data_IF_534401518839
#
_entry.id   IF_534401518839
#
_cell.length_a   1.000
_cell.length_b   1.000
_cell.length_c   1.000
_cell.angle_alpha   90.00
_cell.angle_beta   90.00
_cell.angle_gamma   90.00
#
_symmetry.space_group_name_H-M   'P 1'
#
loop_
_entity.id
_entity.type
_entity.pdbx_description
1 polymer ?
#
# COMPACT_ATOMS: atom_id res chain seq x y z
N UNK A 1 39.44 5.33 4.41
CA UNK A 1 38.25 5.17 5.00
C UNK A 1 37.18 4.55 4.78
N UNK A 2 37.22 2.78 4.51
CA UNK A 2 36.12 2.28 4.09
C UNK A 2 34.89 1.91 5.13
N UNK A 3 33.93 2.46 4.88
CA UNK A 3 32.53 1.71 5.41
C UNK A 3 32.71 0.69 7.17
N UNK A 4 32.66 1.36 7.83
CA UNK A 4 32.59 0.71 9.15
C UNK A 4 30.76 0.95 9.65
N UNK A 5 29.96 1.65 8.83
CA UNK A 5 28.32 1.56 9.02
C UNK A 5 27.80 0.50 8.01
N UNK A 6 27.93 -0.31 7.26
CA UNK A 6 27.43 -1.61 6.74
C UNK A 6 27.54 -2.36 7.67
N UNK A 7 29.11 -2.99 8.10
CA UNK A 7 29.22 -4.06 9.15
C UNK A 7 28.37 -4.28 10.00
N UNK A 8 28.13 -3.01 10.90
CA UNK A 8 27.32 -3.07 11.87
C UNK A 8 25.94 -3.27 11.66
N UNK A 9 25.39 -3.14 10.78
CA UNK A 9 23.83 -3.94 10.54
C UNK A 9 24.01 -5.55 10.19
N UNK A 10 24.65 -6.05 9.96
CA UNK A 10 24.83 -7.46 9.41
C UNK A 10 24.67 -8.46 10.96
N UNK A 11 25.12 -7.82 12.20
CA UNK A 11 25.07 -8.98 13.10
C UNK A 11 24.26 -8.50 14.66
N UNK A 12 23.05 -7.36 14.31
CA UNK A 12 22.70 -7.22 15.51
C UNK A 12 21.19 -7.93 14.80
N UNK A 13 20.72 -9.03 15.96
CA UNK A 13 19.09 -9.31 16.28
C UNK A 13 18.46 -8.21 16.33
N UNK A 14 18.91 -6.90 16.45
CA UNK A 14 17.62 -5.77 16.77
C UNK A 14 17.85 -4.53 16.34
N UNK A 15 16.17 -3.99 16.10
CA UNK A 15 16.64 -2.58 15.33
C UNK A 15 16.49 -1.39 16.39
N UNK A 16 17.11 -0.28 16.25
CA UNK A 16 17.60 0.87 16.77
C UNK A 16 16.36 1.79 17.29
N UNK A 17 15.33 1.37 16.24
CA UNK A 17 14.48 2.20 16.25
C UNK A 17 12.92 1.43 15.39
N UNK A 18 11.65 1.21 15.93
CA UNK A 18 10.84 0.96 15.16
C UNK A 18 10.55 0.98 13.10
N UNK A 19 11.24 2.44 12.86
CA UNK A 19 11.08 2.67 11.71
C UNK A 19 12.19 1.83 10.75
N UNK A 20 12.96 0.93 11.56
CA UNK A 20 14.21 0.24 11.02
C UNK A 20 13.89 -1.47 10.76
N UNK A 21 12.52 -1.38 11.12
CA UNK A 21 12.21 -3.23 11.12
C UNK A 21 11.21 -3.06 10.01
N UNK A 22 11.10 -2.63 8.75
CA UNK A 22 9.97 -2.13 7.66
C UNK A 22 10.81 -3.39 6.62
N UNK A 23 9.67 -4.28 6.16
CA UNK A 23 9.97 -4.99 4.78
C UNK A 23 10.21 -6.57 5.37
N UNK A 24 11.22 -7.19 4.46
CA UNK A 24 11.05 -8.61 5.15
C UNK A 24 9.77 -9.77 5.37
N UNK A 25 8.80 -8.79 4.84
CA UNK A 25 7.70 -9.31 4.50
C UNK A 25 7.48 -10.77 3.41
N UNK A 26 7.23 -12.15 4.39
CA UNK A 26 7.19 -13.33 3.23
C UNK A 26 6.17 -13.28 2.57
N UNK A 27 6.93 -14.08 1.59
CA UNK A 27 5.95 -14.60 1.01
C UNK A 27 5.15 -15.78 0.87
N UNK A 28 3.73 -16.40 0.93
CA UNK A 28 2.67 -17.08 1.26
C UNK A 28 2.31 -17.97 0.27
N UNK A 29 2.82 -18.95 -0.56
CA UNK A 29 1.87 -19.61 -1.00
C UNK A 29 0.07 -20.05 -1.18
N UNK A 30 -0.83 -19.21 -1.95
CA UNK A 30 -2.31 -19.41 -2.23
C UNK A 30 -2.16 -20.93 -2.21
N UNK A 31 -3.03 -21.77 -1.71
CA UNK A 31 -3.43 -23.22 -2.27
C UNK A 31 -4.74 -23.71 -2.75
N UNK A 32 -5.97 -22.80 -1.44
CA UNK A 32 -7.51 -23.52 -1.95
C UNK A 32 -7.77 -21.94 -2.39
N UNK A 33 -7.87 -20.78 -2.41
CA UNK A 33 -8.51 -20.04 -2.43
C UNK A 33 -8.31 -19.79 -4.15
N UNK A 34 -6.76 -20.76 -5.01
CA UNK A 34 -6.87 -20.56 -6.63
C UNK A 34 -8.15 -21.32 -6.99
N UNK A 35 -8.28 -22.26 -6.55
CA UNK A 35 -9.32 -22.93 -7.47
C UNK A 35 -9.01 -24.69 -8.39
N UNK A 36 -8.27 -24.60 -8.06
CA UNK A 36 -7.21 -25.82 -9.33
C UNK A 36 -6.44 -24.86 -10.20
N UNK A 37 -6.07 -23.71 -9.84
CA UNK A 37 -5.01 -22.85 -11.26
C UNK A 37 -4.05 -23.83 -11.22
N UNK A 38 -3.35 -23.28 -12.58
CA UNK A 38 -2.10 -24.47 -12.99
C UNK A 38 -0.51 -23.55 -12.72
N UNK A 39 -0.79 -22.58 -12.31
CA UNK A 39 -0.16 -21.31 -11.79
C UNK A 39 0.01 -21.28 -10.20
N UNK A 40 1.59 -21.12 -10.02
CA UNK A 40 1.54 -20.99 -8.62
C UNK A 40 1.73 -19.61 -7.92
N UNK A 41 0.95 -19.12 -7.12
CA UNK A 41 0.53 -17.81 -6.55
C UNK A 41 0.79 -17.57 -5.22
N UNK A 42 1.79 -16.04 -5.02
CA UNK A 42 2.61 -16.53 -4.26
C UNK A 42 2.06 -14.81 -3.44
N UNK A 43 1.79 -14.83 -2.14
CA UNK A 43 1.19 -13.11 -1.78
C UNK A 43 2.16 -12.72 -0.73
N UNK A 44 2.57 -12.26 -1.40
CA UNK A 44 3.43 -10.91 -0.40
C UNK A 44 2.79 -10.23 0.50
N UNK A 45 2.89 -10.22 1.79
CA UNK A 45 1.95 -10.43 2.74
C UNK A 45 2.53 -9.25 3.38
N UNK A 46 1.60 -7.76 3.15
CA UNK A 46 2.96 -7.05 3.72
C UNK A 46 2.13 -6.13 4.87
N UNK A 47 1.11 -6.63 5.23
CA UNK A 47 0.58 -6.59 6.63
C UNK A 47 1.55 -7.11 7.70
N UNK A 48 2.48 -7.35 7.31
CA UNK A 48 3.62 -8.25 8.56
C UNK A 48 4.72 -6.94 8.60
N UNK A 49 4.58 -5.10 7.69
CA UNK A 49 5.06 -4.93 8.58
C UNK A 49 4.75 -3.94 10.13
N UNK A 50 5.35 -3.12 10.47
CA UNK A 50 5.61 -2.94 11.47
C UNK A 50 4.05 -1.81 12.17
N UNK A 51 3.58 -1.41 11.44
CA UNK A 51 2.28 -0.44 11.46
C UNK A 51 1.09 -1.32 10.22
N UNK A 52 1.55 -2.61 10.21
CA UNK A 52 0.39 -3.53 9.48
C UNK A 52 0.20 -3.04 8.20
N UNK A 53 1.04 -2.59 6.98
CA UNK A 53 0.89 -2.10 5.71
C UNK A 53 1.64 -1.77 4.94
N UNK A 54 1.66 -2.13 3.64
CA UNK A 54 2.77 -1.90 2.53
C UNK A 54 3.29 0.11 2.61
N UNK A 55 2.44 0.53 3.23
CA UNK A 55 2.89 2.05 3.37
C UNK A 55 3.95 2.32 4.59
N UNK A 56 4.29 1.43 5.43
CA UNK A 56 5.32 1.38 6.72
C UNK A 56 6.43 1.56 5.80
N UNK A 57 6.66 1.02 4.59
CA UNK A 57 8.06 1.41 3.55
C UNK A 57 8.33 2.93 2.98
N UNK A 58 6.92 3.62 2.66
CA UNK A 58 6.82 4.57 2.12
C UNK A 58 6.78 5.68 3.26
N UNK A 59 6.69 5.53 4.16
CA UNK A 59 6.46 6.42 5.42
C UNK A 59 7.68 6.27 6.18
N UNK A 60 8.82 5.69 6.05
CA UNK A 60 9.96 5.57 6.53
C UNK A 60 10.70 6.39 5.50
N UNK A 61 10.64 5.77 4.21
CA UNK A 61 11.78 6.10 2.91
C UNK A 61 11.37 7.97 3.02
N UNK A 62 10.07 8.14 2.80
CA UNK A 62 10.14 9.64 2.64
C UNK A 62 10.71 10.52 3.62
N UNK A 63 10.06 10.20 5.24
CA UNK A 63 10.96 10.52 5.92
C UNK A 63 12.38 10.61 5.96
N UNK A 64 13.12 9.57 5.69
CA UNK A 64 14.74 9.28 6.13
C UNK A 64 14.82 10.11 4.19
N UNK A 65 14.74 10.12 3.12
CA UNK A 65 15.02 11.18 2.29
C UNK A 65 14.64 12.62 2.29
N UNK A 66 13.88 12.86 3.23
CA UNK A 66 13.66 14.07 4.21
C UNK A 66 14.40 14.94 4.86
N UNK A 67 15.23 14.31 5.66
CA UNK A 67 16.25 13.94 6.96
C UNK A 67 17.57 13.86 6.05
N UNK A 68 17.64 13.28 5.07
CA UNK A 68 18.98 13.24 3.82
C UNK A 68 19.52 14.59 3.41
N UNK A 69 18.10 15.10 2.91
CA UNK A 69 18.22 16.26 1.98
C UNK A 69 18.11 17.36 2.92
N UNK A 70 18.47 17.71 4.48
CA UNK A 70 18.32 18.55 5.03
C UNK A 70 17.26 19.51 5.03
N UNK A 71 16.12 18.65 4.49
CA UNK A 71 14.37 19.31 4.63
C UNK A 71 14.07 19.38 6.06
N UNK A 72 14.19 18.23 6.97
CA UNK A 72 13.66 17.62 8.37
C UNK A 72 14.80 17.19 9.27
N UNK A 73 14.16 18.34 10.77
CA UNK A 73 15.67 18.14 11.83
C UNK A 73 14.77 19.10 12.61
N UNK A 74 16.15 19.68 13.58
CA UNK A 74 15.77 20.65 14.29
C UNK A 74 14.77 21.87 14.32
N UNK A 75 13.08 21.45 15.23
CA UNK A 75 12.42 23.02 14.53
C UNK A 75 10.95 22.46 13.40
N UNK A 76 11.77 21.52 12.78
CA UNK A 76 10.59 20.98 11.64
C UNK A 76 9.76 20.05 12.21
N UNK A 77 8.85 20.05 11.33
CA UNK A 77 7.38 19.78 12.03
C UNK A 77 6.78 19.19 10.34
N UNK A 78 6.50 17.50 10.53
CA UNK A 78 5.81 16.86 8.79
C UNK A 78 4.39 17.40 8.92
N UNK A 79 3.71 17.57 7.84
CA UNK A 79 2.45 17.77 7.78
C UNK A 79 2.46 17.13 5.89
N UNK A 80 1.09 16.31 6.32
CA UNK A 80 0.53 15.78 5.20
C UNK A 80 -0.68 15.22 5.22
N UNK A 81 -1.33 15.30 4.21
CA UNK A 81 -3.01 15.02 3.76
C UNK A 81 -3.56 13.96 3.67
N UNK A 82 -3.75 13.06 4.78
CA UNK A 82 -3.83 11.74 4.13
C UNK A 82 -5.14 10.85 5.89
N UNK A 83 -5.73 10.12 5.29
CA UNK A 83 -6.40 9.49 6.22
C UNK A 83 -6.13 7.67 6.39
N UNK A 84 -5.84 7.39 5.73
CA UNK A 84 -5.33 5.96 5.44
C UNK A 84 -4.24 5.34 6.08
N UNK A 85 -3.37 4.27 5.27
CA UNK A 85 -2.23 3.65 6.18
C UNK A 85 -1.24 4.63 5.98
N UNK A 86 -0.61 5.44 4.91
CA UNK A 86 0.40 6.03 4.82
C UNK A 86 -0.17 6.81 6.29
N UNK A 87 -0.79 7.85 6.79
CA UNK A 87 -1.06 8.37 8.04
C UNK A 87 -0.59 7.79 9.43
N UNK A 88 -1.09 6.35 9.18
CA UNK A 88 -0.39 5.33 10.40
C UNK A 88 1.15 4.88 10.00
N UNK A 89 1.83 5.25 8.58
CA UNK A 89 3.03 4.75 8.46
C UNK A 89 3.94 6.27 8.92
N UNK A 90 3.26 6.73 8.42
CA UNK A 90 3.96 8.37 8.90
C UNK A 90 4.10 8.69 10.46
N UNK A 91 2.75 8.23 11.28
CA UNK A 91 2.78 8.43 13.01
C UNK A 91 3.66 7.66 13.21
N UNK A 92 3.55 6.41 12.58
CA UNK A 92 4.78 5.55 13.82
C UNK A 92 5.63 5.82 13.61
N UNK A 93 6.56 6.16 12.73
CA UNK A 93 8.00 6.34 12.07
C UNK A 93 8.29 7.86 12.56
N UNK A 94 7.56 8.97 12.66
CA UNK A 94 7.27 10.19 13.09
C UNK A 94 7.34 9.91 15.02
N UNK A 95 6.72 9.09 15.24
CA UNK A 95 6.93 8.69 17.21
C UNK A 95 8.55 7.92 17.34
N UNK A 96 8.81 7.30 16.55
CA UNK A 96 9.93 6.34 16.67
C UNK A 96 10.79 6.94 16.57
N UNK A 97 10.94 8.62 15.94
CA UNK A 97 12.30 9.04 15.70
C UNK A 97 12.13 10.26 16.32
N UNK A 98 11.27 10.70 17.21
CA UNK A 98 10.72 12.25 18.03
C UNK A 98 10.29 13.19 16.90
N UNK A 99 9.73 13.00 16.19
CA UNK A 99 9.26 14.32 14.78
C UNK A 99 7.64 14.44 15.31
N UNK A 100 7.64 15.81 15.11
CA UNK A 100 6.42 16.47 15.37
C UNK A 100 5.74 15.82 14.06
N UNK A 101 4.42 15.13 13.82
CA UNK A 101 3.62 15.79 12.99
C UNK A 101 2.38 15.91 13.21
N UNK A 102 1.45 16.39 11.95
CA UNK A 102 0.08 17.14 11.50
C UNK A 102 -0.61 16.07 10.71
N UNK A 103 -1.94 15.91 10.75
CA UNK A 103 -2.43 14.88 9.67
C UNK A 103 -3.88 16.25 9.41
N UNK A 104 -3.95 15.94 7.89
CA UNK A 104 -5.03 16.62 7.98
C UNK A 104 -6.55 15.73 7.30
N UNK A 105 -7.36 15.70 7.14
CA UNK A 105 -8.08 14.85 7.37
C UNK A 105 -9.76 15.08 7.34
N UNK A 106 -10.57 14.63 6.27
CA UNK A 106 -11.98 14.22 6.34
C UNK A 106 -12.55 14.10 7.64
N UNK A 107 -13.86 15.36 8.51
CA UNK A 107 -14.41 14.12 9.79
C UNK A 107 -15.05 13.19 9.48
N UNK A 108 -15.40 12.58 8.51
CA UNK A 108 -16.24 11.33 8.07
C UNK A 108 -15.09 10.32 8.08
N UNK A 109 -13.15 10.28 8.18
CA UNK A 109 -12.63 9.51 8.65
C UNK A 109 -13.23 8.71 10.31
N UNK A 110 -12.94 7.18 9.95
CA UNK A 110 -13.35 6.74 11.39
C UNK A 110 -12.76 6.88 12.42
N UNK A 111 -13.53 6.68 14.09
CA UNK A 111 -13.38 7.24 15.30
C UNK A 111 -11.69 6.19 15.43
N UNK A 112 -11.83 4.91 14.50
CA UNK A 112 -10.47 3.82 15.36
C UNK A 112 -9.36 4.30 14.61
N UNK A 113 -9.74 4.95 13.36
CA UNK A 113 -8.11 5.40 12.60
C UNK A 113 -7.97 7.06 13.35
N UNK A 114 -8.33 7.48 13.59
CA UNK A 114 -8.34 8.63 14.77
C UNK A 114 -8.17 8.86 16.03
N UNK A 115 -8.36 7.53 16.84
CA UNK A 115 -7.74 7.17 18.28
C UNK A 115 -5.99 6.43 17.49
N UNK A 116 -5.85 5.60 16.48
CA UNK A 116 -4.70 5.30 16.50
C UNK A 116 -3.67 6.33 15.64
N UNK A 117 -4.27 7.11 15.39
CA UNK A 117 -3.33 8.19 14.35
C UNK A 117 -2.74 8.86 16.31
N UNK A 118 -3.72 9.23 16.82
CA UNK A 118 -4.04 10.11 17.97
C UNK A 118 -2.78 9.44 19.19
N UNK A 119 -2.82 8.42 19.63
CA UNK A 119 -1.88 7.43 19.66
C UNK A 119 -0.60 7.37 19.77
N UNK A 120 -0.46 7.14 18.65
CA UNK A 120 0.89 7.69 17.79
C UNK A 120 1.40 9.02 17.96
N UNK A 121 1.04 9.67 18.75
CA UNK A 121 1.46 11.18 19.17
C UNK A 121 0.99 12.51 17.76
N UNK A 122 0.25 11.64 16.79
CA UNK A 122 -0.26 12.98 15.28
C UNK A 122 -1.28 13.72 16.08
N UNK A 123 -0.64 15.09 15.85
CA UNK A 123 -2.39 16.14 15.48
C UNK A 123 -2.30 16.03 14.74
N UNK A 124 -4.12 15.60 15.04
CA UNK A 124 -5.11 15.91 13.96
C UNK A 124 -5.34 16.86 13.55
N UNK A 125 -5.90 17.86 11.95
CA UNK A 125 -6.75 18.55 11.89
C UNK A 125 -7.94 18.37 10.94
N UNK A 126 -8.97 18.11 11.45
CA UNK A 126 -10.11 17.67 10.58
C UNK A 126 -10.51 18.71 9.68
N UNK A 127 -10.98 18.29 8.75
CA UNK A 127 -11.71 18.94 8.25
C UNK A 127 -13.08 19.10 7.34
N UNK A 128 -13.58 19.79 6.73
CA UNK A 128 -15.30 19.51 6.13
C UNK A 128 -15.59 18.61 5.45
N UNK A 129 -16.61 17.55 6.03
CA UNK A 129 -16.91 16.14 5.67
C UNK A 129 -16.99 16.12 3.95
N UNK A 130 -18.20 17.31 3.79
CA UNK A 130 -18.33 17.28 2.24
C UNK A 130 -17.11 17.96 1.41
N UNK A 131 -16.13 18.89 1.77
CA UNK A 131 -15.24 18.48 0.79
C UNK A 131 -13.87 17.19 0.69
N UNK A 132 -14.63 16.21 1.18
CA UNK A 132 -13.54 15.27 1.13
C UNK A 132 -12.42 15.37 1.17
N UNK A 133 -11.03 14.59 0.49
CA UNK A 133 -9.89 14.93 0.56
C UNK A 133 -8.64 16.39 -0.17
N UNK A 134 -9.84 16.90 -1.50
CA UNK A 134 -9.53 17.63 -1.67
C UNK A 134 -8.89 18.73 -0.30
N UNK A 135 -10.12 18.93 0.14
CA UNK A 135 -10.57 19.79 1.42
C UNK A 135 -9.19 19.46 2.58
N UNK A 136 -9.04 18.22 2.84
CA UNK A 136 -7.59 18.36 3.43
C UNK A 136 -6.51 18.39 2.92
N UNK A 137 -5.96 18.42 1.53
CA UNK A 137 -4.71 18.65 0.72
C UNK A 137 -5.00 20.14 1.00
N UNK A 138 -6.08 20.79 0.02
CA UNK A 138 -5.99 22.46 0.85
C UNK A 138 -5.67 22.72 2.09
N UNK A 139 -5.92 22.60 3.02
CA UNK A 139 -5.74 23.12 4.39
C UNK A 139 -4.21 21.97 4.61
N UNK A 140 -3.24 21.14 4.25
CA UNK A 140 -2.16 20.91 4.67
C UNK A 140 -1.30 21.95 3.89
N UNK A 141 -1.98 22.49 2.67
CA UNK A 141 -1.25 23.33 1.85
C UNK A 141 -0.89 24.68 2.82
N UNK A 142 -2.46 25.45 2.81
CA UNK A 142 -2.33 26.15 3.85
C UNK A 142 -1.52 26.49 5.18
N UNK A 143 -1.53 25.32 5.99
CA UNK A 143 -0.58 25.02 7.33
C UNK A 143 1.33 25.14 6.28
N UNK A 144 1.13 24.36 5.55
CA UNK A 144 3.06 24.60 5.12
C UNK A 144 3.19 26.08 4.51
N UNK A 145 2.37 26.55 3.94
CA UNK A 145 2.40 28.26 3.72
C UNK A 145 2.31 29.31 4.53
N UNK A 146 1.20 28.39 5.57
CA UNK A 146 1.50 29.86 6.57
C UNK A 146 3.37 29.84 7.60
N UNK A 147 3.95 29.20 7.56
CA UNK A 147 5.62 28.46 7.96
C UNK A 147 5.99 27.70 7.21
N UNK A 148 6.31 28.34 5.54
CA UNK A 148 7.54 27.37 5.13
C UNK A 148 8.51 26.87 5.25
N UNK A 149 8.97 27.79 6.28
CA UNK A 149 10.73 27.34 7.11
C UNK A 149 10.60 26.10 8.15
N UNK A 150 9.45 26.12 9.01
CA UNK A 150 9.05 25.32 10.01
C UNK A 150 8.32 23.56 9.30
N UNK A 151 7.47 23.85 8.05
CA UNK A 151 6.44 22.74 7.72
C UNK A 151 7.23 21.69 6.59
N UNK A 152 7.13 20.61 6.49
CA UNK A 152 7.51 19.82 5.09
C UNK A 152 6.61 18.72 5.04
N UNK A 153 6.17 18.77 3.68
CA UNK A 153 4.67 18.04 3.03
C UNK A 153 5.67 17.23 2.30
N UNK A 154 5.42 16.07 2.25
CA UNK A 154 6.21 15.01 1.75
C UNK A 154 5.47 14.04 0.67
N UNK A 155 4.38 14.39 -0.02
CA UNK A 155 3.34 14.54 -0.98
C UNK A 155 3.53 12.63 -1.26
N UNK A 156 3.32 11.95 -1.32
CA UNK A 156 3.09 10.69 -1.30
C UNK A 156 3.27 9.76 -3.28
N UNK A 157 1.94 10.95 -3.50
CA UNK A 157 1.80 10.71 -4.75
C UNK A 157 2.87 11.06 -5.92
N UNK A 158 3.76 12.43 -5.28
CA UNK A 158 4.87 12.42 -6.02
C UNK A 158 6.29 12.50 -5.54
N UNK A 159 6.46 11.95 -4.72
CA UNK A 159 7.74 11.95 -4.11
C UNK A 159 8.30 10.47 -4.71
N UNK A 160 9.74 10.83 -5.15
CA UNK A 160 10.23 9.85 -5.71
C UNK A 160 10.67 8.42 -5.01
N UNK A 161 11.01 9.00 -3.49
CA UNK A 161 11.30 7.78 -2.41
C UNK A 161 10.44 6.98 -2.44
N UNK A 162 9.13 7.19 -2.73
CA UNK A 162 8.30 5.80 -2.67
C UNK A 162 8.15 5.11 -3.39
N UNK A 163 8.46 5.19 -5.27
CA UNK A 163 8.87 4.08 -5.88
C UNK A 163 10.51 3.63 -5.65
N UNK A 164 10.93 4.48 -5.15
CA UNK A 164 12.57 4.16 -4.75
C UNK A 164 12.91 3.04 -3.37
N UNK A 165 12.17 3.18 -2.54
CA UNK A 165 12.20 2.16 -1.38
C UNK A 165 11.58 1.00 -1.69
N UNK A 166 10.70 0.66 -2.82
CA UNK A 166 9.94 -0.46 -3.51
C UNK A 166 11.09 -1.20 -4.38
N UNK A 167 11.91 -0.45 -5.24
CA UNK A 167 12.91 -0.67 -6.14
C UNK A 167 14.18 -1.51 -4.53
N UNK A 168 14.26 -0.29 -4.00
CA UNK A 168 15.73 -1.06 -3.17
C UNK A 168 15.12 -1.83 -2.40
N UNK A 169 14.05 -2.62 -2.07
CA UNK A 169 13.88 -4.20 -1.18
C UNK A 169 12.47 -4.98 -1.65
N UNK A 170 11.19 -4.18 -1.47
CA UNK A 170 10.11 -5.22 -1.85
C UNK A 170 10.61 -5.87 -3.40
N UNK A 171 11.16 -5.24 -4.13
CA UNK A 171 11.60 -5.67 -5.72
C UNK A 171 12.77 -6.90 -5.19
N UNK A 172 13.46 -6.49 -4.38
CA UNK A 172 14.99 -7.73 -4.37
C UNK A 172 14.27 -8.25 -3.54
N UNK A 173 13.27 -8.53 -2.31
CA UNK A 173 12.68 -9.15 -1.48
C UNK A 173 11.77 -10.43 -2.68
N UNK A 174 11.32 -10.14 -3.22
CA UNK A 174 10.21 -11.16 -3.99
C UNK A 174 11.28 -11.78 -5.12
N UNK A 175 12.38 -11.10 -5.84
CA UNK A 175 13.41 -11.87 -6.35
C UNK A 175 14.21 -12.82 -5.88
N UNK A 176 14.39 -12.87 -4.55
CA UNK A 176 15.62 -13.92 -4.23
C UNK A 176 14.94 -14.30 -3.11
N UNK A 177 13.36 -14.26 -2.42
CA UNK A 177 12.49 -15.41 -2.36
C UNK A 177 11.56 -16.49 -3.15
N UNK A 178 12.09 -15.84 -4.47
CA UNK A 178 11.37 -16.67 -5.72
C UNK A 178 12.52 -16.76 -6.38
N UNK A 179 14.18 -17.23 -5.85
CA UNK A 179 15.15 -17.34 -6.64
C UNK A 179 15.32 -16.69 -8.63
N UNK A 180 14.46 -15.61 -8.35
CA UNK A 180 14.33 -14.97 -10.11
C UNK A 180 13.11 -15.50 -10.34
N UNK A 181 12.33 -16.41 -9.99
CA UNK A 181 11.49 -17.34 -10.78
C UNK A 181 9.95 -16.68 -11.13
N UNK A 182 9.93 -15.31 -10.36
CA UNK A 182 8.56 -14.59 -10.74
C UNK A 182 8.08 -14.52 -11.94
N UNK A 183 7.29 -14.34 -12.83
CA UNK A 183 6.64 -14.54 -14.07
C UNK A 183 6.04 -13.03 -14.19
N UNK A 184 4.70 -13.20 -13.25
CA UNK A 184 3.61 -12.08 -13.48
C UNK A 184 3.93 -11.21 -11.87
N UNK A 185 3.80 -10.14 -12.06
CA UNK A 185 3.56 -9.26 -10.62
C UNK A 185 2.37 -8.52 -11.14
N UNK A 186 1.58 -8.65 -9.97
CA UNK A 186 0.28 -8.31 -9.66
C UNK A 186 0.34 -7.08 -8.33
N UNK A 187 -0.51 -5.65 -8.61
CA UNK A 187 -0.19 -5.06 -7.52
C UNK A 187 -1.26 -4.18 -7.77
N UNK A 188 -2.67 -3.97 -6.63
CA UNK A 188 -3.47 -2.87 -6.60
C UNK A 188 -2.47 -1.22 -6.93
N UNK A 189 -3.33 -0.64 -7.41
CA UNK A 189 -2.99 1.02 -7.91
C UNK A 189 -3.36 1.83 -6.76
N UNK A 190 -3.09 2.32 -5.69
CA UNK A 190 -2.84 3.38 -4.84
C UNK A 190 -1.77 4.71 -5.63
N UNK A 191 -0.80 4.66 -5.39
CA UNK A 191 0.55 5.73 -5.43
C UNK A 191 0.99 5.45 -6.40
N UNK A 192 0.90 4.01 -7.08
CA UNK A 192 1.93 2.90 -7.75
C UNK A 192 3.00 3.24 -7.57
N UNK A 193 3.46 3.62 -6.41
CA UNK A 193 4.83 3.05 -5.95
C UNK A 193 5.64 1.45 -5.85
N UNK A 194 5.04 1.36 -5.22
CA UNK A 194 4.83 -0.25 -5.59
C UNK A 194 4.95 -1.00 -6.62
N UNK A 195 4.04 -1.35 -7.75
CA UNK A 195 4.55 -1.60 -8.77
C UNK A 195 5.32 -1.11 -9.93
N UNK A 196 5.87 0.42 -10.01
CA UNK A 196 6.68 1.25 -10.27
C UNK A 196 8.04 0.82 -10.13
N UNK A 197 8.32 0.72 -8.38
CA UNK A 197 9.47 0.49 -8.15
C UNK A 197 9.76 -1.38 -7.99
N UNK A 198 8.97 -2.62 -7.99
CA UNK A 198 9.41 -3.60 -8.04
C UNK A 198 9.50 -4.15 -9.45
N UNK A 199 8.70 -3.30 -10.60
CA UNK A 199 8.92 -3.50 -12.05
C UNK A 199 10.60 -3.15 -12.20
N UNK A 200 10.91 -1.87 -11.50
CA UNK A 200 12.11 -1.44 -12.03
C UNK A 200 13.33 -2.24 -11.81
N UNK A 201 13.10 -2.66 -10.42
CA UNK A 201 14.23 -3.57 -10.17
C UNK A 201 14.19 -5.02 -10.63
N UNK A 202 13.27 -5.44 -11.40
CA UNK A 202 12.95 -6.97 -11.85
C UNK A 202 13.26 -7.11 -13.31
N UNK A 203 12.39 -6.00 -14.14
CA UNK A 203 12.71 -5.63 -15.70
C UNK A 203 14.19 -4.62 -15.90
N UNK A 204 14.59 -3.75 -15.32
CA UNK A 204 15.55 -2.82 -15.72
C UNK A 204 17.06 -3.45 -14.52
N UNK A 205 16.91 -3.78 -13.56
CA UNK A 205 18.20 -3.89 -12.92
C UNK A 205 18.62 -5.53 -13.59
N UNK A 206 17.41 -6.43 -12.97
CA UNK A 206 17.70 -7.74 -13.06
C UNK A 206 17.31 -8.42 -14.78
N UNK A 207 17.27 -7.66 -15.60
CA UNK A 207 16.65 -7.57 -16.47
C UNK A 207 15.54 -9.05 -17.27
N UNK A 208 15.12 -9.27 -16.63
CA UNK A 208 13.84 -10.26 -16.69
C UNK A 208 12.15 -9.89 -17.50
N UNK A 209 12.28 -10.09 -18.32
CA UNK A 209 11.06 -9.74 -18.29
C UNK A 209 9.84 -10.39 -17.81
N UNK A 210 8.94 -9.86 -16.99
CA UNK A 210 8.07 -10.01 -16.35
C UNK A 210 6.94 -9.79 -16.81
N UNK A 211 5.67 -9.91 -16.31
CA UNK A 211 4.42 -9.50 -17.23
C UNK A 211 4.05 -8.48 -15.39
N UNK A 212 3.59 -7.04 -15.82
CA UNK A 212 3.26 -6.44 -14.25
C UNK A 212 2.35 -5.72 -14.54
N UNK A 213 1.18 -6.47 -13.52
CA UNK A 213 -0.26 -6.67 -13.69
C UNK A 213 -1.29 -5.09 -13.08
N UNK A 214 -1.22 -4.16 -12.98
CA UNK A 214 -1.96 -3.59 -12.33
C UNK A 214 -3.69 -3.63 -12.21
N UNK A 215 -3.84 -3.17 -11.21
CA UNK A 215 -5.05 -3.92 -10.50
C UNK A 215 -5.89 -2.62 -9.94
N UNK A 216 -7.29 -1.93 -10.28
CA UNK A 216 -8.08 -0.82 -10.64
C UNK A 216 -9.55 -1.38 -10.20
N UNK A 217 -10.25 -0.14 -9.57
CA UNK A 217 -11.48 -0.46 -8.94
C UNK A 217 -12.39 -0.41 -10.73
N UNK A 218 -13.54 -1.15 -11.09
CA UNK A 218 -14.21 -1.21 -12.43
C UNK A 218 -14.97 -0.52 -12.56
N UNK A 219 -14.81 0.67 -10.79
CA UNK A 219 -16.11 1.98 -11.16
C UNK A 219 -15.23 3.34 -11.15
N UNK A 220 -13.87 2.88 -10.97
CA UNK A 220 -13.17 4.42 -11.14
C UNK A 220 -12.16 3.59 -12.00
N UNK A 221 -12.15 3.54 -13.07
CA UNK A 221 -11.06 2.53 -14.22
C UNK A 221 -10.07 3.88 -14.91
N UNK A 222 -9.41 4.56 -14.09
CA UNK A 222 -8.94 6.09 -14.40
C UNK A 222 -7.36 5.46 -14.95
N UNK A 223 -6.56 4.33 -14.64
CA UNK A 223 -5.88 4.19 -15.00
C UNK A 223 -5.92 3.48 -17.15
N UNK A 224 -6.76 2.57 -17.29
CA UNK A 224 -7.37 2.02 -18.64
C UNK A 224 -7.88 3.03 -18.87
N UNK A 225 -8.86 4.07 -18.70
CA UNK A 225 -8.86 5.30 -19.40
C UNK A 225 -7.59 6.33 -19.58
N UNK A 226 -7.17 6.21 -18.98
CA UNK A 226 -5.37 7.21 -19.21
C UNK A 226 -4.84 6.53 -20.27
N UNK A 227 -4.77 5.02 -20.29
CA UNK A 227 -3.94 4.11 -21.35
C UNK A 227 -4.78 4.33 -22.60
N UNK A 228 -5.95 4.43 -22.61
CA UNK A 228 -6.64 4.73 -23.78
C UNK A 228 -6.59 5.80 -24.22
N UNK A 229 -5.89 6.95 -23.80
CA UNK A 229 -6.49 8.41 -24.21
C UNK A 229 -7.97 9.01 -24.13
N UNK A 230 -8.43 8.77 -22.91
CA UNK A 230 -9.58 9.23 -22.96
C UNK A 230 -9.96 9.93 -22.10
N UNK A 231 -10.51 10.87 -21.75
CA UNK A 231 -11.07 11.42 -20.36
C UNK A 231 -11.33 10.69 -18.86
N UNK A 232 -10.56 11.07 -17.77
CA UNK A 232 -10.59 10.50 -16.80
C UNK A 232 -12.38 10.43 -16.36
N UNK A 233 -12.88 9.88 -15.99
CA UNK A 233 -13.86 9.38 -15.31
C UNK A 233 -13.73 8.82 -13.78
N UNK A 234 -13.10 9.43 -12.53
CA UNK A 234 -13.60 8.45 -11.15
C UNK A 234 -15.00 8.67 -11.09
N UNK A 235 -15.45 7.47 -10.41
CA UNK A 235 -16.18 7.03 -9.80
C UNK A 235 -15.83 6.40 -7.91
N UNK A 236 -16.88 6.27 -7.05
CA UNK A 236 -17.01 6.15 -5.92
C UNK A 236 -16.71 4.73 -5.98
N UNK A 237 -16.28 4.14 -4.93
CA UNK A 237 -16.16 2.52 -4.74
C UNK A 237 -15.43 2.58 -3.14
N UNK A 238 -15.52 1.12 -2.63
CA UNK A 238 -15.29 0.45 -1.15
C UNK A 238 -13.99 0.07 -1.42
N UNK A 239 -13.22 -0.41 -2.45
CA UNK A 239 -11.76 -0.69 -2.45
C UNK A 239 -11.16 0.24 -1.45
N UNK A 240 -10.68 0.37 -0.26
CA UNK A 240 -9.42 1.34 0.00
C UNK A 240 -8.21 0.96 -0.22
N UNK A 241 -7.87 2.11 -0.34
CA UNK A 241 -6.20 1.79 -0.56
C UNK A 241 -5.91 2.06 -1.74
N UNK A 242 -6.74 1.67 -2.90
CA UNK A 242 -6.66 1.61 -4.17
C UNK A 242 -7.30 2.50 -5.02
N UNK A 243 -7.34 3.14 -6.03
CA UNK A 243 -8.19 3.73 -7.03
C UNK A 243 -8.40 5.26 -6.93
N UNK A 244 -7.14 5.88 -6.50
CA UNK A 244 -7.03 7.13 -6.29
C UNK A 244 -8.11 8.30 -7.24
N UNK A 245 -8.13 8.20 -8.21
CA UNK A 245 -8.94 9.20 -9.15
C UNK A 245 -8.50 9.43 -9.86
N UNK A 246 -7.12 9.42 -10.00
CA UNK A 246 -5.86 10.09 -11.05
C UNK A 246 -5.13 9.56 -11.18
N UNK A 247 -4.28 9.74 -12.49
CA UNK A 247 -2.98 9.10 -12.12
C UNK A 247 -1.98 9.33 -11.69
N UNK A 248 -0.81 8.99 -10.47
CA UNK A 248 -0.40 9.52 -9.84
C UNK A 248 0.99 9.98 -10.19
N UNK A 249 1.65 10.48 -10.40
CA UNK A 249 2.87 10.99 -11.02
C UNK A 249 4.33 10.21 -10.46
N UNK A 250 4.07 9.30 -9.41
CA UNK A 250 4.63 8.15 -9.35
C UNK A 250 4.96 6.87 -9.94
N UNK A 251 3.56 6.80 -10.98
CA UNK A 251 3.30 5.39 -11.15
C UNK A 251 4.01 5.52 -12.27
N UNK A 252 4.79 4.90 -12.66
CA UNK A 252 5.35 4.62 -14.20
C UNK A 252 4.66 3.83 -15.15
N UNK A 253 3.61 3.82 -15.97
CA UNK A 253 2.62 3.42 -16.88
C UNK A 253 3.89 2.71 -18.05
N UNK A 254 4.68 2.96 -18.20
CA UNK A 254 5.34 2.23 -19.11
C UNK A 254 6.08 0.88 -18.53
N UNK A 255 6.25 0.44 -17.60
CA UNK A 255 6.70 -0.60 -16.49
C UNK A 255 5.06 -1.42 -16.41
N UNK A 256 4.16 -1.00 -16.87
CA UNK A 256 2.73 -1.60 -16.80
C UNK A 256 2.21 -2.29 -18.40
N UNK A 257 2.15 -3.61 -18.15
CA UNK A 257 2.12 -4.14 -19.06
C UNK A 257 0.46 -4.37 -19.15
N UNK A 258 -0.01 -4.42 -18.45
CA UNK A 258 -1.79 -4.91 -17.90
C UNK A 258 -2.60 -4.04 -17.19
N UNK A 259 -3.83 -4.30 -17.59
CA UNK A 259 -4.30 -3.11 -16.19
C UNK A 259 -5.57 -4.07 -15.95
N UNK A 260 -6.54 -4.47 -14.97
CA UNK A 260 -6.87 -5.67 -14.66
C UNK A 260 -8.04 -4.94 -13.76
N UNK A 261 -9.26 -4.66 -14.13
CA UNK A 261 -10.71 -4.53 -13.13
C UNK A 261 -11.24 -5.16 -12.26
N UNK A 262 -11.48 -4.72 -11.08
CA UNK A 262 -12.29 -5.79 -9.97
C UNK A 262 -13.30 -4.84 -9.13
N UNK A 263 -14.63 -5.48 -9.26
CA UNK A 263 -15.56 -5.01 -8.38
C UNK A 263 -15.38 -4.80 -7.32
N UNK A 264 -16.34 -4.02 -6.36
CA UNK A 264 -16.22 -3.88 -4.50
C UNK A 264 -16.65 -5.58 -4.03
N UNK A 265 -17.68 -5.95 -4.99
CA UNK A 265 -18.14 -7.19 -4.44
C UNK A 265 -16.71 -8.61 -4.40
N UNK A 266 -16.67 -8.20 -5.71
CA UNK A 266 -15.50 -9.65 -5.95
C UNK A 266 -14.19 -9.22 -4.89
N UNK A 267 -13.72 -7.96 -4.92
CA UNK A 267 -12.76 -7.71 -3.56
C UNK A 267 -12.78 -8.26 -2.17
N UNK A 268 -14.25 -7.99 -1.89
CA UNK A 268 -14.83 -8.21 -0.22
C UNK A 268 -14.75 -9.63 -0.45
N UNK A 269 -15.54 -10.49 -1.24
CA UNK A 269 -15.63 -11.98 -1.25
C UNK A 269 -14.17 -12.38 -1.13
N UNK A 270 -13.29 -11.95 -2.23
CA UNK A 270 -12.20 -13.05 -2.36
C UNK A 270 -11.29 -12.27 -0.99
N UNK A 271 -11.63 -11.17 -0.31
CA UNK A 271 -10.81 -10.87 1.52
C UNK A 271 -11.29 -11.84 2.40
N UNK A 272 -12.34 -12.22 2.23
CA UNK A 272 -13.62 -12.91 3.05
C UNK A 272 -12.26 -14.58 2.55
N UNK A 273 -12.23 -15.13 1.76
CA UNK A 273 -11.90 -16.17 0.89
C UNK A 273 -10.37 -16.55 1.44
N UNK A 274 -9.38 -15.34 1.52
CA UNK A 274 -8.26 -15.32 2.00
C UNK A 274 -8.57 -15.55 3.62
N UNK A 275 -9.12 -15.40 4.06
CA UNK A 275 -9.10 -15.18 5.51
C UNK A 275 -9.52 -16.55 5.75
N UNK A 276 -10.27 -17.55 5.45
CA UNK A 276 -11.60 -18.25 5.45
C UNK A 276 -10.55 -19.77 5.40
N UNK A 277 -9.79 -19.59 3.77
CA UNK A 277 -9.33 -20.50 3.15
C UNK A 277 -7.72 -20.52 3.27
N UNK A 278 -7.14 -19.81 3.52
CA UNK A 278 -5.76 -19.70 3.42
C UNK A 278 -5.54 -18.97 5.12
N UNK A 279 -6.11 -18.60 5.88
CA UNK A 279 -5.89 -17.89 6.92
C UNK A 279 -5.47 -16.64 7.24
N UNK A 280 -5.03 -15.80 6.10
CA UNK A 280 -5.17 -14.86 5.85
C UNK A 280 -5.55 -13.66 6.04
N UNK A 281 -5.83 -13.05 7.34
CA UNK A 281 -6.22 -11.41 7.65
C UNK A 281 -5.67 -10.59 6.69
N UNK A 282 -6.71 -9.91 5.37
CA UNK A 282 -6.12 -8.91 4.46
C UNK A 282 -7.21 -8.34 4.39
N UNK A 283 -6.81 -7.00 4.19
CA UNK A 283 -8.13 -5.70 3.43
C UNK A 283 -8.22 -6.06 2.38
N UNK A 284 -9.41 -5.16 1.84
CA UNK A 284 -10.42 -5.09 0.66
C UNK A 284 -9.49 -5.31 -0.57
N UNK A 285 -8.20 -4.09 -0.47
CA UNK A 285 -7.89 -4.22 -1.47
C UNK A 285 -6.54 -5.51 -2.09
N UNK A 286 -6.61 -5.96 -0.76
CA UNK A 286 -5.88 -7.36 -0.92
C UNK A 286 -6.62 -8.18 -1.36
N UNK A 287 -7.85 -8.26 -1.06
CA UNK A 287 -8.76 -8.87 -2.05
C UNK A 287 -9.02 -8.83 -3.72
N UNK A 288 -8.72 -7.60 -3.57
CA UNK A 288 -8.92 -7.03 -5.30
C UNK A 288 -8.00 -7.86 -6.24
N UNK A 289 -6.68 -7.36 -5.41
CA UNK A 289 -5.53 -7.85 -6.17
C UNK A 289 -5.39 -9.11 -6.30
N UNK A 290 -5.55 -10.15 -5.10
CA UNK A 290 -5.71 -11.84 -4.84
C UNK A 290 -6.75 -12.07 -6.19
N UNK A 291 -8.12 -11.53 -6.45
CA UNK A 291 -8.79 -11.96 -7.09
C UNK A 291 -8.52 -11.88 -8.29
N UNK A 292 -8.14 -10.78 -8.94
CA UNK A 292 -7.05 -10.66 -10.14
C UNK A 292 -6.25 -11.33 -10.23
N UNK A 293 -5.15 -11.95 -9.59
CA UNK A 293 -4.37 -12.95 -9.61
C UNK A 293 -4.77 -14.43 -10.00
N UNK A 294 -5.73 -14.54 -8.96
CA UNK A 294 -6.51 -15.96 -9.39
C UNK A 294 -7.02 -16.34 -10.55
N UNK A 295 -7.43 -15.34 -11.12
CA UNK A 295 -7.98 -14.71 -12.41
C UNK A 295 -7.17 -15.56 -13.67
N UNK A 296 -6.25 -14.52 -13.21
CA UNK A 296 -4.79 -14.53 -14.20
C UNK A 296 -4.06 -16.18 -14.04
N UNK A 297 -4.16 -17.14 -13.00
CA UNK A 297 -3.76 -17.67 -12.46
C UNK A 297 -4.28 -19.12 -13.44
N UNK A 298 -5.49 -18.85 -13.57
CA UNK A 298 -6.29 -19.96 -14.22
C UNK A 298 -6.29 -19.61 -15.89
N UNK A 299 -5.71 -18.84 -16.27
CA UNK A 299 -5.73 -18.61 -18.00
C UNK A 299 -4.91 -19.57 -18.52
N UNK A 300 -4.96 -20.42 -18.92
CA UNK A 300 -4.14 -22.05 -19.80
C UNK A 300 -2.77 -21.38 -20.18
N UNK A 301 -2.50 -19.89 -20.44
CA UNK A 301 -1.12 -19.85 -21.23
C UNK A 301 -0.22 -19.65 -19.56
N UNK A 302 -0.90 -19.42 -19.16
CA UNK A 302 -0.03 -19.01 -17.45
C UNK A 302 0.25 -20.61 -16.65
N UNK A 303 -0.60 -21.51 -17.39
CA UNK A 303 0.53 -22.79 -16.51
C UNK A 303 1.73 -22.96 -16.16
N UNK A 304 2.07 -23.23 -15.07
CA UNK A 304 3.64 -23.66 -14.82
C UNK A 304 4.41 -22.15 -14.13
N UNK A 305 3.97 -20.62 -14.70
CA UNK A 305 4.10 -19.86 -13.90
C UNK A 305 4.11 -19.37 -12.76
N UNK A 306 4.55 -18.87 -11.85
CA UNK A 306 4.97 -18.10 -10.98
C UNK A 306 4.16 -16.35 -10.80
N UNK A 307 3.55 -16.33 -10.16
CA UNK A 307 2.77 -15.01 -9.86
C UNK A 307 2.56 -14.34 -8.53
N UNK A 308 3.43 -13.55 -8.65
CA UNK A 308 3.14 -12.34 -6.86
C UNK A 308 2.04 -11.55 -6.94
N UNK A 309 1.59 -11.78 -6.16
CA UNK A 309 0.46 -10.42 -5.70
C UNK A 309 0.72 -9.92 -4.57
N UNK A 310 0.85 -8.39 -4.41
CA UNK A 310 1.28 -8.03 -3.40
C UNK A 310 -0.46 -7.78 -2.71
N UNK A 311 -0.34 -7.97 -1.18
CA UNK A 311 -1.55 -8.20 -0.12
C UNK A 311 -1.34 -6.65 0.97
N UNK A 312 -1.90 -5.82 0.62
CA UNK A 312 -1.00 -4.16 1.35
C UNK A 312 -1.02 -4.33 2.36
N UNK A 313 -2.51 -4.69 3.01
CA UNK A 313 -2.61 -4.92 4.79
C UNK A 313 -3.14 -5.71 5.68
N UNK A 314 -3.67 -6.29 6.98
CA UNK A 314 -4.61 -6.53 7.65
C UNK A 314 -6.07 -6.02 7.61
N UNK A 315 -7.08 -6.99 7.68
CA UNK A 315 -8.29 -6.86 7.68
C UNK A 315 -8.46 -5.80 9.22
N UNK A 316 -8.27 -6.15 10.31
CA UNK A 316 -8.25 -5.24 11.30
C UNK A 316 -8.89 -3.96 11.25
N UNK A 317 -8.34 -3.37 10.33
CA UNK A 317 -8.72 -2.12 10.08
C UNK A 317 -10.00 -2.05 9.67
N UNK A 318 -10.57 -3.15 8.91
CA UNK A 318 -11.88 -3.14 7.90
C UNK A 318 -13.17 -3.44 8.92
N UNK A 319 -13.13 -3.63 10.52
CA UNK A 319 -14.24 -4.23 11.34
C UNK A 319 -15.32 -3.78 11.31
N UNK A 320 -15.63 -2.35 11.47
CA UNK A 320 -16.42 -1.69 10.93
C UNK A 320 -16.83 -0.89 9.62
N UNK A 321 -16.37 -1.66 8.25
CA UNK A 321 -16.89 -1.72 7.28
C UNK A 321 -17.41 -3.03 6.16
N UNK A 322 -17.67 -2.74 5.42
CA UNK A 322 -18.55 -4.05 4.20
C UNK A 322 -17.34 -4.88 4.11
N UNK A 323 -16.64 -4.95 4.61
CA UNK A 323 -15.83 -6.60 4.68
C UNK A 323 -16.21 -7.48 5.28
N UNK A 324 -16.97 -6.82 6.59
CA UNK A 324 -17.57 -7.99 7.98
C UNK A 324 -18.67 -7.59 7.89
N UNK A 325 -19.65 -7.13 7.38
CA UNK A 325 -20.86 -7.04 6.98
C UNK A 325 -21.55 -8.35 6.77
N UNK A 326 -22.44 -8.28 7.83
CA UNK A 326 -23.57 -9.72 7.77
C UNK A 326 -22.48 -11.09 8.49
N UNK A 327 -21.36 -10.65 9.31
CA UNK A 327 -20.78 -11.80 9.69
C UNK A 327 -20.79 -12.25 11.07
N UNK A 328 -22.14 -11.20 11.85
CA UNK A 328 -22.94 -11.58 12.81
C UNK A 328 -24.15 -10.80 12.99
N UNK A 329 -25.21 -11.51 13.20
CA UNK A 329 -26.13 -11.58 12.99
C UNK A 329 -26.76 -10.04 14.16
N UNK A 330 -27.95 -9.33 14.81
CA UNK A 330 -28.41 -8.79 15.62
C UNK A 330 -27.93 -8.94 17.12
N UNK A 331 -28.01 -10.21 17.35
CA UNK A 331 -27.44 -10.67 18.58
C UNK A 331 -26.15 -10.67 19.03
N UNK A 332 -25.14 -10.39 17.97
CA UNK A 332 -23.78 -10.45 18.02
C UNK A 332 -23.48 -12.09 18.11
N UNK A 333 -23.99 -12.74 17.02
CA UNK A 333 -23.67 -14.50 17.23
C UNK A 333 -23.10 -14.36 15.40
N UNK A 334 -22.37 -14.97 15.37
CA UNK A 334 -21.90 -15.52 14.12
C UNK A 334 -23.14 -16.24 13.13
N UNK A 335 -23.30 -15.24 11.88
CA UNK A 335 -24.37 -15.73 11.09
C UNK A 335 -23.53 -16.63 10.42
N UNK A 336 -24.98 -17.72 10.71
CA UNK A 336 -25.12 -18.93 10.47
C UNK A 336 -24.76 -18.84 8.73
N UNK A 337 -23.68 -19.40 7.88
CA UNK A 337 -23.76 -19.30 6.49
C UNK A 337 -24.49 -20.55 6.23
N UNK A 338 -25.45 -19.78 4.56
CA UNK A 338 -26.45 -20.75 4.30
C UNK A 338 -26.14 -22.16 3.24
#
# INVERSE_FOLDING_TARGET
LRNQKESDVAMSHWYKDNSLSIGHTPLVRLNRVVDGARATVLAKTEGRNPSYSVKCRIGAAMIWDAEKRGLLGPGKELVEPTSGNTGIALAFVAAARGIPLTLTMPETMSIERRKLLVALGAKLVLTEGPKGMPGAIAKSEEIVASNPSRYVLLQQFKNPANPAIHEETTGPEIWNDTDGAVDIFVSGIGTGGTITGVSRYIKLKQKKPIVSVAVEPSASPVLTQARAGQPLKPGSHKIQGIGAGFVPDVLDLSLVDAIEQVSNEEAIAFARRLAHEEGILAGISSGAAAAVAVRIAKRPENAGKTIVVVLPDSSERYLSTALFEGVFDAQGLAAVAA
#
